data_IF_686731427050
#
_entry.id   IF_686731427050
#
_cell.length_a   1.000
_cell.length_b   1.000
_cell.length_c   1.000
_cell.angle_alpha   90.00
_cell.angle_beta   90.00
_cell.angle_gamma   90.00
#
_symmetry.space_group_name_H-M   'P 1'
#
loop_
_entity.id
_entity.type
_entity.pdbx_description
1 polymer ?
#
# COMPACT_ATOMS: atom_id res chain seq x y z
N UNK A 1 23.97 -5.21 2.46
CA UNK A 1 23.29 -4.09 2.51
C UNK A 1 21.33 -4.78 2.35
N UNK A 2 20.36 -5.24 3.38
CA UNK A 2 19.50 -4.96 3.87
C UNK A 2 18.38 -5.77 2.98
N UNK A 3 18.78 -6.78 1.87
CA UNK A 3 18.23 -7.73 1.05
C UNK A 3 17.20 -8.54 2.36
N UNK A 4 17.16 -8.57 3.29
CA UNK A 4 16.56 -9.28 4.50
C UNK A 4 15.30 -8.92 4.22
N UNK A 5 14.31 -8.14 4.82
CA UNK A 5 13.38 -7.90 4.19
C UNK A 5 12.27 -7.81 2.86
N UNK A 6 13.18 -7.79 1.85
CA UNK A 6 12.61 -8.44 0.68
C UNK A 6 12.47 -9.73 0.32
N UNK A 7 13.50 -10.91 1.33
CA UNK A 7 13.93 -12.02 0.87
C UNK A 7 12.83 -12.73 1.43
N UNK A 8 12.08 -12.35 2.82
CA UNK A 8 10.86 -13.19 3.22
C UNK A 8 9.58 -12.60 2.64
N UNK A 9 9.39 -11.01 2.72
CA UNK A 9 8.31 -10.38 1.96
C UNK A 9 7.93 -11.51 0.84
N UNK A 10 8.14 -11.29 -0.33
CA UNK A 10 7.85 -12.25 -1.47
C UNK A 10 7.62 -13.25 -1.29
N UNK A 11 7.84 -14.54 -0.66
CA UNK A 11 7.74 -15.48 -0.86
C UNK A 11 6.45 -15.85 0.65
N UNK A 12 6.14 -14.52 0.97
CA UNK A 12 5.08 -14.90 1.81
C UNK A 12 3.71 -14.33 1.44
N UNK A 13 4.09 -13.34 0.46
CA UNK A 13 3.06 -12.44 0.11
C UNK A 13 2.32 -13.53 -1.53
N UNK A 14 3.46 -13.82 -1.84
CA UNK A 14 3.32 -15.25 -2.83
C UNK A 14 2.36 -15.96 -2.34
N UNK A 15 2.57 -17.09 -0.81
CA UNK A 15 2.13 -17.93 -0.24
C UNK A 15 0.83 -17.75 0.15
N UNK A 16 -0.04 -16.43 -0.02
CA UNK A 16 -1.41 -15.91 0.79
C UNK A 16 -2.07 -15.10 -0.62
N UNK A 17 -1.46 -15.36 -1.18
CA UNK A 17 -2.07 -14.40 -2.64
C UNK A 17 -1.97 -15.03 -4.11
N UNK A 18 -0.81 -15.84 -4.54
CA UNK A 18 -0.59 -16.53 -5.77
C UNK A 18 -1.81 -17.25 -6.27
N UNK A 19 -2.23 -18.48 -5.39
CA UNK A 19 -3.43 -19.36 -6.04
C UNK A 19 -4.53 -18.92 -5.55
N UNK A 20 -4.94 -18.15 -4.46
CA UNK A 20 -6.46 -17.60 -4.35
C UNK A 20 -6.62 -16.55 -4.80
N UNK A 21 -5.70 -15.92 -5.19
CA UNK A 21 -6.04 -13.85 -5.94
C UNK A 21 -4.85 -13.96 -6.66
N UNK A 22 -4.74 -14.73 -7.79
CA UNK A 22 -3.77 -14.42 -8.53
C UNK A 22 -3.48 -12.98 -9.50
N UNK A 23 -4.46 -12.66 -9.51
CA UNK A 23 -4.91 -10.80 -9.65
C UNK A 23 -4.44 -9.87 -8.89
N UNK A 24 -4.62 -9.94 -7.78
CA UNK A 24 -4.08 -9.83 -6.74
C UNK A 24 -2.39 -9.72 -6.62
N UNK A 25 -1.91 -10.97 -6.71
CA UNK A 25 -0.45 -11.61 -6.44
C UNK A 25 -0.04 -10.57 -7.87
N UNK A 26 -0.53 -10.50 -9.02
CA UNK A 26 0.03 -9.54 -9.66
C UNK A 26 0.05 -7.74 -9.54
N UNK A 27 -0.69 -7.34 -9.25
CA UNK A 27 -1.00 -5.98 -8.41
C UNK A 27 0.39 -5.60 -7.39
N UNK A 28 0.11 -6.77 -6.01
CA UNK A 28 1.26 -6.50 -5.32
C UNK A 28 2.60 -6.02 -5.77
N UNK A 29 2.88 -7.71 -6.94
CA UNK A 29 4.31 -7.17 -7.61
C UNK A 29 4.41 -6.29 -8.75
N UNK A 30 3.95 -5.62 -9.12
CA UNK A 30 3.49 -4.42 -10.17
C UNK A 30 3.61 -3.22 -8.60
N UNK A 31 3.59 -3.08 -7.64
CA UNK A 31 3.59 -1.84 -6.54
C UNK A 31 4.79 -2.06 -6.10
N UNK A 32 5.60 -3.15 -5.69
CA UNK A 32 6.85 -3.58 -5.47
C UNK A 32 7.88 -3.18 -6.92
N UNK A 33 7.26 -3.38 -7.84
CA UNK A 33 8.26 -2.71 -8.90
C UNK A 33 8.58 -1.46 -9.36
N UNK A 34 6.64 -0.61 -8.74
CA UNK A 34 7.09 0.83 -8.79
C UNK A 34 7.89 1.39 -7.65
N UNK A 35 7.68 0.64 -5.94
CA UNK A 35 8.79 1.31 -5.42
C UNK A 35 10.12 1.08 -5.76
N UNK A 36 10.62 0.13 -6.23
CA UNK A 36 11.98 -0.19 -7.01
C UNK A 36 12.42 0.95 -7.91
N UNK A 37 11.50 2.05 -8.46
CA UNK A 37 11.49 3.00 -9.55
C UNK A 37 11.58 4.04 -8.56
N UNK A 38 10.93 4.57 -7.07
CA UNK A 38 11.41 5.34 -6.41
C UNK A 38 13.04 5.40 -5.05
N UNK A 39 13.22 4.42 -5.41
CA UNK A 39 14.30 4.18 -4.36
C UNK A 39 14.91 5.32 -3.90
N UNK A 40 15.25 5.93 -5.06
CA UNK A 40 16.87 7.29 -4.89
C UNK A 40 16.25 8.48 -4.04
N UNK A 41 14.70 8.38 -3.89
CA UNK A 41 14.11 9.63 -3.23
C UNK A 41 14.14 8.76 -1.68
N UNK A 42 14.11 7.34 -1.61
CA UNK A 42 13.90 6.57 0.03
C UNK A 42 14.79 6.46 0.89
N UNK A 43 16.51 6.48 0.17
CA UNK A 43 17.62 6.49 0.67
C UNK A 43 17.94 4.90 1.57
N UNK A 44 17.73 4.77 2.57
CA UNK A 44 17.78 4.00 3.66
C UNK A 44 16.22 3.04 3.64
N UNK A 45 15.48 4.02 3.17
CA UNK A 45 13.88 2.93 3.41
C UNK A 45 13.62 2.66 2.07
N UNK A 46 14.78 2.05 1.27
CA UNK A 46 13.95 1.34 -0.34
C UNK A 46 13.69 0.41 0.56
N UNK A 47 14.63 -0.91 0.61
CA UNK A 47 13.53 -1.56 1.04
C UNK A 47 12.79 -2.26 1.98
N UNK A 48 13.09 -1.52 2.72
CA UNK A 48 11.40 -1.38 3.59
C UNK A 48 10.31 -1.21 2.96
N UNK A 49 9.70 -0.01 1.92
CA UNK A 49 9.11 0.18 1.01
C UNK A 49 8.66 -0.45 0.13
N UNK A 50 9.52 -1.71 -0.47
CA UNK A 50 9.53 -2.37 -1.18
C UNK A 50 8.67 -3.97 -0.82
N UNK A 51 9.21 -4.19 0.62
CA UNK A 51 8.69 -4.98 1.48
C UNK A 51 7.48 -4.72 1.77
N UNK A 52 7.01 -3.24 2.11
CA UNK A 52 5.67 -2.86 2.66
C UNK A 52 4.96 -2.99 1.07
N UNK A 53 4.97 -2.64 0.17
CA UNK A 53 4.90 -2.54 -1.44
C UNK A 53 4.30 -4.17 -1.76
N UNK A 54 5.23 -4.85 -1.57
CA UNK A 54 4.42 -6.40 -2.05
C UNK A 54 3.63 -6.97 -0.74
N UNK A 55 3.49 -6.87 -0.02
CA UNK A 55 2.72 -7.43 1.63
C UNK A 55 1.40 -6.59 1.78
N UNK A 56 1.19 -5.13 0.95
CA UNK A 56 0.26 -3.95 1.28
C UNK A 56 -1.00 -5.01 1.29
N UNK A 57 -1.43 -5.91 0.62
CA UNK A 57 -2.81 -6.42 0.34
C UNK A 57 -3.16 -8.01 0.17
N UNK A 58 -1.76 -8.22 1.56
CA UNK A 58 -2.22 -9.76 1.63
C UNK A 58 -3.24 -10.13 2.69
N UNK A 59 -4.10 -8.62 3.32
CA UNK A 59 -4.88 -8.99 4.81
C UNK A 59 -6.61 -9.24 3.46
N UNK A 60 -6.30 -9.44 1.75
CA UNK A 60 -7.31 -10.00 1.28
C UNK A 60 -7.43 -11.40 1.37
N UNK A 61 -6.61 -11.87 1.52
CA UNK A 61 -6.46 -13.37 1.32
C UNK A 61 -7.69 -14.24 2.52
N UNK A 62 -8.12 -15.00 1.77
CA UNK A 62 -9.52 -15.49 2.65
C UNK A 62 -9.01 -16.08 4.06
N UNK A 63 -7.67 -16.46 4.02
CA UNK A 63 -8.01 -17.21 5.43
C UNK A 63 -7.39 -15.87 6.75
N UNK A 64 -6.92 -14.86 5.60
CA UNK A 64 -6.56 -13.56 6.82
C UNK A 64 -7.63 -12.14 6.92
N UNK A 65 -8.25 -12.76 6.08
CA UNK A 65 -9.60 -11.16 6.31
C UNK A 65 -10.84 -11.72 7.23
N UNK A 66 -10.61 -11.34 8.10
CA UNK A 66 -11.44 -11.72 9.55
C UNK A 66 -12.25 -10.14 9.96
N UNK A 67 -12.17 -9.05 9.44
CA UNK A 67 -12.47 -7.41 9.72
C UNK A 67 -13.37 -7.17 8.18
N UNK A 68 -12.89 -7.60 7.45
CA UNK A 68 -13.18 -7.42 5.89
C UNK A 68 -12.79 -5.61 5.43
N UNK A 69 -11.62 -5.66 6.40
CA UNK A 69 -10.78 -4.16 6.38
C UNK A 69 -9.42 -4.59 6.09
N UNK A 70 -8.55 -4.84 4.74
CA UNK A 70 -7.40 -5.82 4.46
C UNK A 70 -6.36 -4.98 4.80
N UNK A 71 -6.70 -3.55 5.51
CA UNK A 71 -4.95 -2.79 5.89
C UNK A 71 -4.64 -3.91 7.29
N UNK A 72 -5.87 -3.46 7.93
CA UNK A 72 -6.44 -3.98 9.39
C UNK A 72 -5.86 -5.49 9.32
N UNK A 73 -6.62 -6.16 8.57
CA UNK A 73 -6.19 -7.59 8.92
C UNK A 73 -4.99 -7.95 8.53
N UNK A 74 -4.14 -7.42 6.90
CA UNK A 74 -2.89 -7.73 6.97
C UNK A 74 -1.36 -7.06 7.93
N UNK A 75 -1.90 -6.05 8.76
CA UNK A 75 -1.30 -5.43 9.56
C UNK A 75 -0.93 -6.20 10.49
N UNK A 76 -2.41 -7.08 11.21
CA UNK A 76 -2.06 -7.58 12.53
C UNK A 76 -1.99 -9.40 11.85
N UNK A 77 -2.16 -9.57 10.74
CA UNK A 77 -1.19 -10.35 10.81
C UNK A 77 0.33 -10.71 10.39
N UNK A 78 0.60 -9.80 9.98
CA UNK A 78 1.74 -9.41 9.64
C UNK A 78 2.62 -9.15 11.05
N UNK A 79 1.77 -8.29 12.05
CA UNK A 79 2.18 -8.45 13.45
C UNK A 79 2.62 -9.87 14.45
N UNK A 80 1.69 -10.54 14.23
CA UNK A 80 0.95 -11.29 15.28
C UNK A 80 1.60 -13.00 14.85
N UNK A 81 1.66 -13.19 13.71
CA UNK A 81 1.50 -14.51 12.69
C UNK A 81 3.29 -14.35 12.28
N UNK A 82 3.59 -13.58 11.42
CA UNK A 82 4.99 -13.22 10.77
C UNK A 82 5.76 -13.04 11.45
N UNK A 83 5.83 -12.42 13.01
CA UNK A 83 6.75 -11.26 13.36
C UNK A 83 7.49 -10.31 12.84
N UNK A 84 6.67 -9.80 11.26
CA UNK A 84 7.39 -8.71 10.63
C UNK A 84 8.07 -7.37 11.85
N UNK A 85 8.45 -6.74 10.73
CA UNK A 85 9.21 -5.19 10.90
C UNK A 85 8.15 -4.20 11.44
N UNK A 86 8.03 -3.90 12.72
CA UNK A 86 6.89 -2.96 12.64
C UNK A 86 6.79 -1.71 12.34
N UNK A 87 7.89 -1.17 11.27
CA UNK A 87 7.60 -0.08 9.99
C UNK A 87 6.86 -0.78 8.96
N UNK A 88 7.06 -1.90 8.64
CA UNK A 88 6.21 -2.54 7.55
C UNK A 88 5.07 -3.24 7.94
N UNK A 89 4.61 -2.93 9.21
CA UNK A 89 3.49 -3.31 10.16
C UNK A 89 2.32 -2.18 9.70
N UNK A 90 3.48 -1.01 10.21
CA UNK A 90 2.78 0.47 10.21
C UNK A 90 2.03 0.98 8.54
N UNK A 91 3.29 0.90 7.84
CA UNK A 91 2.86 0.81 6.60
C UNK A 91 1.73 0.39 5.95
N UNK A 92 1.42 -0.91 5.68
CA UNK A 92 0.42 -2.11 5.54
C UNK A 92 -0.51 -1.29 6.67
N UNK A 93 -0.93 -1.35 7.59
CA UNK A 93 -1.83 -0.58 8.27
C UNK A 93 -2.69 0.51 7.71
N UNK A 94 -1.99 1.75 7.25
CA UNK A 94 -2.23 2.87 6.70
C UNK A 94 -1.98 3.20 5.08
N UNK A 95 -1.92 1.89 4.38
CA UNK A 95 -1.76 1.95 2.98
C UNK A 95 -2.69 2.59 2.30
N UNK A 96 -2.99 3.68 1.50
CA UNK A 96 -3.35 4.15 0.26
C UNK A 96 -4.30 4.89 1.06
N UNK A 97 -4.25 5.56 1.79
CA UNK A 97 -5.34 6.57 2.68
C UNK A 97 -6.45 5.29 3.80
N UNK A 98 -5.84 4.51 4.57
CA UNK A 98 -6.69 3.42 4.91
C UNK A 98 -7.13 3.93 5.93
N UNK A 99 -6.92 5.27 6.74
CA UNK A 99 -7.13 5.76 7.54
C UNK A 99 -8.45 6.61 7.51
N UNK A 100 -8.94 6.58 5.98
CA UNK A 100 -10.23 7.67 6.06
C UNK A 100 -11.05 6.56 5.41
N UNK A 101 -10.54 4.86 4.94
CA UNK A 101 -11.84 3.61 5.06
C UNK A 101 -12.12 3.58 5.98
N UNK A 102 -11.33 3.60 7.17
CA UNK A 102 -11.58 2.95 8.67
C UNK A 102 -12.49 3.93 9.64
N UNK A 103 -12.33 5.10 8.96
CA UNK A 103 -13.46 5.98 9.36
C UNK A 103 -15.24 6.14 8.80
N UNK A 104 -14.60 5.54 7.36
CA UNK A 104 -15.85 4.87 6.95
C UNK A 104 -16.66 4.02 7.52
N UNK A 105 -15.70 2.74 8.16
CA UNK A 105 -16.17 2.06 8.49
C UNK A 105 -16.29 1.68 10.59
N UNK A 106 -16.05 2.73 11.04
CA UNK A 106 -16.34 3.32 12.37
C UNK A 106 -14.98 2.12 13.02
N UNK A 107 -13.72 2.52 12.23
CA UNK A 107 -12.48 1.41 12.85
C UNK A 107 -10.98 2.26 13.27
N UNK A 108 -11.45 3.59 13.21
CA UNK A 108 -10.34 4.25 12.92
C UNK A 108 -9.63 4.41 14.16
N UNK A 109 -10.15 4.87 15.20
CA UNK A 109 -9.90 4.75 16.82
C UNK A 109 -9.07 3.28 16.78
N UNK A 110 -9.50 2.52 16.71
CA UNK A 110 -8.79 0.75 16.71
C UNK A 110 -7.57 1.03 16.04
N UNK A 111 -7.61 1.63 14.34
CA UNK A 111 -6.35 1.31 13.59
C UNK A 111 -5.37 2.34 13.82
N UNK A 112 -5.54 3.61 14.78
CA UNK A 112 -4.56 4.61 15.06
C UNK A 112 -4.07 4.44 16.32
N UNK A 113 -4.91 3.60 17.45
CA UNK A 113 -4.07 3.04 18.16
C UNK A 113 -3.54 1.67 18.23
N UNK A 114 -3.84 0.86 17.59
CA UNK A 114 -2.86 -0.39 17.06
C UNK A 114 -1.86 -0.15 16.05
N UNK A 115 -1.85 0.37 15.38
CA UNK A 115 -0.99 0.59 14.38
C UNK A 115 -0.75 2.54 14.26
N UNK A 116 0.53 3.07 15.06
CA UNK A 116 0.29 4.33 14.43
C UNK A 116 1.14 4.69 13.18
N UNK A 117 1.16 6.15 13.11
CA UNK A 117 0.89 6.04 11.45
C UNK A 117 2.56 6.57 11.21
N UNK A 118 3.30 5.72 10.53
CA UNK A 118 4.77 6.47 9.32
C UNK A 118 5.01 7.43 9.19
N UNK A 119 6.44 8.12 8.89
CA UNK A 119 6.71 9.25 8.34
C UNK A 119 5.66 9.27 7.52
N UNK A 120 5.28 10.47 6.96
CA UNK A 120 4.24 11.02 5.72
C UNK A 120 5.07 10.90 4.40
N UNK A 121 6.39 10.98 4.41
CA UNK A 121 6.93 10.97 2.96
C UNK A 121 6.78 9.18 2.47
N UNK A 122 6.84 8.35 3.67
CA UNK A 122 7.02 6.87 3.41
C UNK A 122 5.54 6.56 3.05
N UNK A 123 4.28 7.29 3.49
CA UNK A 123 2.88 6.98 3.61
C UNK A 123 3.01 7.51 2.16
N UNK A 124 3.09 8.65 1.76
CA UNK A 124 2.82 9.17 0.13
C UNK A 124 3.69 8.10 -0.55
N UNK A 125 5.08 7.71 -0.39
CA UNK A 125 5.74 6.82 -1.69
C UNK A 125 4.68 5.26 -1.41
N UNK A 126 4.11 4.43 -0.44
CA UNK A 126 3.47 3.55 -0.41
C UNK A 126 1.91 3.84 -1.44
N UNK A 127 1.23 4.77 -0.86
CA UNK A 127 0.24 5.77 -1.67
C UNK A 127 0.66 5.46 -3.53
N UNK A 128 1.93 6.18 -3.65
CA UNK A 128 2.12 6.73 -4.67
C UNK A 128 2.33 4.91 -5.68
N UNK A 129 2.88 4.10 -5.16
CA UNK A 129 3.43 2.86 -5.86
C UNK A 129 1.48 1.92 -6.28
N UNK A 130 0.91 2.07 -4.90
CA UNK A 130 -0.61 1.43 -5.34
C UNK A 130 -1.51 2.31 -6.01
N UNK A 131 -1.57 3.19 -6.04
CA UNK A 131 -2.32 4.07 -7.13
C UNK A 131 -1.92 4.77 -8.32
N UNK A 132 -0.78 4.32 -8.59
CA UNK A 132 -0.23 4.33 -10.13
C UNK A 132 -0.01 2.83 -10.62
N UNK A 133 -0.61 1.83 -10.13
CA UNK A 133 -0.52 0.36 -10.40
C UNK A 133 -1.80 -0.22 -10.68
N UNK A 134 -2.11 -0.79 -11.86
CA UNK A 134 -3.44 -1.58 -12.15
C UNK A 134 -3.44 -3.14 -11.22
N UNK A 135 -4.68 -3.00 -11.21
CA UNK A 135 -5.28 -4.87 -10.60
C UNK A 135 -4.14 -5.89 -11.22
N UNK A 136 -3.65 -5.66 -12.67
CA UNK A 136 -2.90 -6.81 -13.26
C UNK A 136 -1.22 -5.97 -13.10
N UNK A 137 -1.02 -5.50 -12.49
CA UNK A 137 0.60 -4.99 -11.75
C UNK A 137 1.13 -4.13 -12.67
N UNK A 138 0.57 -3.96 -14.27
CA UNK A 138 1.45 -2.34 -14.96
C UNK A 138 1.20 -1.40 -14.51
N UNK A 139 1.25 -0.19 -15.11
CA UNK A 139 1.84 1.16 -14.77
C UNK A 139 0.44 1.93 -15.37
N UNK A 140 -0.55 2.96 -14.66
CA UNK A 140 -1.38 3.63 -14.48
C UNK A 140 -0.82 4.92 -13.90
N UNK A 141 -1.76 5.46 -14.24
CA UNK A 141 -1.77 7.36 -13.44
C UNK A 141 -2.75 7.31 -12.22
N UNK A 142 -3.09 8.24 -11.06
CA UNK A 142 -3.84 8.01 -9.88
C UNK A 142 -5.20 8.71 -9.92
N UNK A 143 -5.72 8.98 -11.06
CA UNK A 143 -6.61 9.52 -11.54
C UNK A 143 -7.75 8.24 -12.02
N UNK A 144 -7.04 7.42 -13.11
CA UNK A 144 -7.83 5.99 -13.74
C UNK A 144 -7.61 5.08 -12.82
N UNK A 145 -7.03 4.86 -11.89
CA UNK A 145 -7.12 3.70 -10.84
C UNK A 145 -8.37 4.45 -9.73
N UNK A 146 -8.01 5.51 -9.51
CA UNK A 146 -9.86 6.33 -8.65
C UNK A 146 -10.44 5.66 -9.40
N UNK A 147 -10.74 6.20 -11.14
CA UNK A 147 -12.28 5.68 -11.68
C UNK A 147 -12.41 4.25 -11.54
N UNK A 148 -11.66 3.56 -11.44
CA UNK A 148 -11.45 2.25 -11.84
C UNK A 148 -11.75 1.50 -10.97
N UNK A 149 -11.55 1.43 -9.41
CA UNK A 149 -11.97 1.25 -8.47
C UNK A 149 -12.93 1.67 -7.74
N UNK A 150 -13.80 2.85 -8.16
CA UNK A 150 -14.76 3.69 -8.01
C UNK A 150 -16.32 2.52 -9.34
N UNK A 151 -15.48 2.55 -10.16
CA UNK A 151 -16.60 2.31 -10.91
C UNK A 151 -16.51 0.33 -10.79
N UNK A 152 -15.61 -0.49 -10.02
CA UNK A 152 -15.51 -1.53 -9.90
C UNK A 152 -16.77 -1.51 -8.80
N UNK A 153 -16.93 -0.75 -7.88
CA UNK A 153 -17.54 -1.14 -6.74
C UNK A 153 -19.16 -0.32 -6.58
N UNK A 154 -19.23 0.76 -7.40
CA UNK A 154 -20.11 1.58 -7.46
C UNK A 154 -20.20 2.24 -6.68
N UNK A 155 -20.80 4.11 -7.08
CA UNK A 155 -20.90 5.14 -5.60
C UNK A 155 -21.56 4.62 -4.65
N UNK A 156 -22.56 3.83 -3.96
CA UNK A 156 -23.19 3.94 -3.19
C UNK A 156 -22.45 2.87 -2.07
N UNK A 157 -21.55 1.80 -2.52
CA UNK A 157 -20.63 1.32 -1.78
C UNK A 157 -20.06 1.83 -0.99
N UNK A 158 -19.16 1.52 0.44
CA UNK A 158 -18.47 1.70 1.51
C UNK A 158 -16.91 2.21 0.84
N UNK A 159 -16.41 1.75 -0.35
CA UNK A 159 -15.24 1.49 -0.72
C UNK A 159 -15.84 2.78 -1.91
N UNK A 160 -16.69 2.94 -2.64
CA UNK A 160 -16.89 3.78 -3.90
C UNK A 160 -16.97 5.15 -2.94
N UNK A 161 -18.03 5.30 -2.29
CA UNK A 161 -17.91 6.59 -0.85
C UNK A 161 -16.33 7.20 -0.75
N UNK A 162 -15.40 5.86 -0.04
CA UNK A 162 -14.39 6.12 0.26
C UNK A 162 -13.51 6.60 -0.75
N UNK A 163 -13.29 5.62 -1.95
CA UNK A 163 -12.40 5.98 -2.86
C UNK A 163 -12.44 7.16 -3.76
N UNK A 164 -13.25 7.93 -3.72
CA UNK A 164 -13.68 9.35 -4.05
C UNK A 164 -13.54 10.53 -3.01
N UNK A 165 -14.22 9.85 -1.75
CA UNK A 165 -13.71 11.16 -0.46
C UNK A 165 -11.66 11.32 -0.48
N UNK A 166 -11.33 10.15 -0.41
CA UNK A 166 -9.70 9.89 -0.53
C UNK A 166 -9.07 10.90 -1.68
N UNK A 167 -10.06 10.34 -3.34
CA UNK A 167 -8.99 11.11 -4.29
C UNK A 167 -7.98 12.52 -4.05
N UNK A 168 -8.25 13.59 -3.50
CA UNK A 168 -7.90 14.82 -3.28
C UNK A 168 -6.30 14.37 -2.76
N UNK A 169 -5.95 13.34 -1.86
CA UNK A 169 -5.35 12.92 -1.37
C UNK A 169 -4.18 11.90 -1.72
N UNK A 170 -5.01 11.29 -2.96
CA UNK A 170 -4.67 10.32 -3.46
C UNK A 170 -3.04 11.17 -4.39
N UNK A 171 -4.21 11.86 -4.96
CA UNK A 171 -3.67 12.67 -5.85
C UNK A 171 -2.34 13.54 -5.67
N UNK A 172 -2.33 14.27 -4.06
CA UNK A 172 -1.64 14.97 -3.51
C UNK A 172 -0.63 14.15 -3.10
N UNK A 173 -0.68 12.95 -2.33
CA UNK A 173 0.49 11.98 -2.51
C UNK A 173 1.42 11.61 -3.73
N UNK A 174 0.53 11.76 -4.50
CA UNK A 174 1.16 11.55 -6.09
C UNK A 174 2.26 12.74 -6.39
N UNK A 175 1.75 13.92 -6.27
CA UNK A 175 2.06 15.10 -6.85
C UNK A 175 3.44 15.28 -6.05
N UNK A 176 3.66 15.08 -4.69
CA UNK A 176 4.35 15.34 -3.66
C UNK A 176 5.65 14.14 -3.93
N UNK A 177 5.61 12.93 -4.62
CA UNK A 177 6.64 11.79 -4.47
C UNK A 177 7.26 12.23 -5.87
N UNK A 178 6.39 12.79 -7.07
CA UNK A 178 7.05 13.26 -8.00
C UNK A 178 7.60 14.57 -8.00
N UNK A 179 7.22 15.26 -7.18
CA UNK A 179 8.02 16.94 -6.59
C UNK A 179 9.87 16.09 -6.10
N UNK A 180 9.90 15.57 -5.34
CA UNK A 180 10.75 15.14 -4.22
C UNK A 180 11.57 13.98 -5.56
N UNK A 181 11.47 13.69 -7.07
CA UNK A 181 12.06 12.75 -7.72
C UNK A 181 12.74 13.65 -8.49
N UNK A 182 11.84 15.08 -9.04
CA UNK A 182 11.81 16.12 -9.95
C UNK A 182 13.01 17.01 -8.93
N UNK A 183 12.97 16.89 -7.90
CA UNK A 183 14.48 17.74 -7.26
C UNK A 183 15.34 16.93 -7.03
N UNK A 184 15.54 15.68 -6.75
CA UNK A 184 16.71 14.53 -6.89
C UNK A 184 17.27 14.80 -8.21
N UNK A 185 16.30 14.62 -9.03
CA UNK A 185 17.08 15.04 -10.81
C UNK A 185 18.22 15.81 -10.82
N UNK A 186 17.48 17.04 -9.82
CA UNK A 186 18.01 18.35 -10.39
C UNK A 186 19.18 18.80 -9.40
N UNK A 187 19.84 17.30 -8.09
CA UNK A 187 21.01 18.02 -7.48
C UNK A 187 22.35 16.38 -7.92
N UNK A 188 22.59 17.37 -8.83
CA UNK A 188 24.00 16.17 -9.25
C UNK A 188 24.33 15.44 -7.58
N UNK A 189 24.37 14.23 -7.91
CA UNK A 189 25.45 13.72 -6.38
C UNK A 189 26.96 13.53 -6.44
#
# INVERSE_FOLDING_TARGET
MTTALTEWAYPLAESLLSEPLPRRWAHSQGVAERARTIASILGSDADLMEAAAVLHDIGYAPDLAKTGFHPMDGARYLRHVAHADERVVRLVAHHSCAWMEAEARGMRDELEEEFPREHPHLADALCYCDMNTTPDGTPTNPVDRVNEIAGRYGPDSLIGTFIRRAEPEILASTARVIERLSAAKRQPT
#
